data_IF_500170208188
#
_entry.id   IF_500170208188
#
_cell.length_a   1.000
_cell.length_b   1.000
_cell.length_c   1.000
_cell.angle_alpha   90.00
_cell.angle_beta   90.00
_cell.angle_gamma   90.00
#
_symmetry.space_group_name_H-M   'P 1'
#
loop_
_entity.id
_entity.type
_entity.pdbx_description
1 polymer ?
#
# COMPACT_ATOMS: atom_id res chain seq x y z
N UNK A 1 -30.73 9.85 -18.70
CA UNK A 1 -28.34 10.05 -19.05
C UNK A 1 -27.88 8.54 -18.78
N UNK A 2 -27.49 8.23 -20.24
CA UNK A 2 -26.41 7.00 -20.54
C UNK A 2 -25.60 7.29 -18.73
N UNK A 3 -25.40 6.74 -18.41
CA UNK A 3 -24.36 6.76 -17.53
C UNK A 3 -22.73 6.01 -18.39
N UNK A 4 -21.97 7.45 -18.35
CA UNK A 4 -20.79 7.12 -18.93
C UNK A 4 -19.83 5.89 -17.72
N UNK A 5 -19.26 4.84 -18.95
CA UNK A 5 -18.53 4.36 -18.41
C UNK A 5 -16.85 4.98 -18.03
N UNK A 6 -16.68 4.49 -16.99
CA UNK A 6 -15.48 5.07 -15.73
C UNK A 6 -14.40 3.73 -15.88
N UNK A 7 -14.94 2.18 -16.50
CA UNK A 7 -13.80 1.08 -16.24
C UNK A 7 -12.52 1.41 -17.30
N UNK A 8 -11.58 0.78 -16.21
CA UNK A 8 -10.05 0.89 -16.94
C UNK A 8 -9.62 -0.59 -16.50
N UNK A 9 -8.43 -0.77 -17.33
CA UNK A 9 -7.67 -2.23 -16.95
C UNK A 9 -6.55 -1.22 -16.49
N UNK A 10 -6.27 -1.84 -15.27
CA UNK A 10 -4.89 -0.97 -14.15
C UNK A 10 -3.94 -2.45 -13.96
N UNK A 11 -2.81 -2.75 -14.72
CA UNK A 11 -1.69 -3.57 -14.42
C UNK A 11 -2.42 -4.98 -14.85
N UNK A 12 -3.38 -4.67 -16.15
CA UNK A 12 -4.16 -6.21 -16.43
C UNK A 12 -4.99 -6.54 -15.33
N UNK A 13 -5.50 -5.85 -14.32
CA UNK A 13 -6.75 -6.13 -13.45
C UNK A 13 -7.89 -5.32 -14.02
N UNK A 14 -9.12 -5.47 -14.01
CA UNK A 14 -10.16 -4.88 -14.54
C UNK A 14 -11.03 -3.84 -13.79
N UNK A 15 -11.26 -3.01 -13.60
CA UNK A 15 -11.57 -1.78 -13.14
C UNK A 15 -12.82 -1.23 -13.38
N UNK A 16 -14.03 -1.38 -12.35
CA UNK A 16 -14.86 -0.33 -12.70
C UNK A 16 -14.94 0.63 -12.87
N UNK A 17 -14.19 1.54 -11.99
CA UNK A 17 -13.54 2.86 -12.49
C UNK A 17 -12.26 3.34 -11.78
N UNK A 18 -11.38 4.39 -11.85
CA UNK A 18 -9.76 4.30 -11.58
C UNK A 18 -10.06 5.15 -10.35
N UNK A 19 -11.27 4.98 -9.40
CA UNK A 19 -11.08 5.66 -7.68
C UNK A 19 -10.84 4.43 -6.77
N UNK A 20 -9.51 5.03 -6.17
CA UNK A 20 -8.82 3.69 -5.53
C UNK A 20 -8.88 4.21 -4.02
N UNK A 21 -9.51 3.77 -3.09
CA UNK A 21 -8.69 4.08 -1.52
C UNK A 21 -7.71 3.95 -1.27
N UNK A 22 -6.03 4.69 -1.19
CA UNK A 22 -4.97 4.13 -0.82
C UNK A 22 -4.67 3.45 0.69
N UNK A 23 -3.90 2.61 0.46
CA UNK A 23 -3.24 2.14 2.13
C UNK A 23 -3.46 2.81 3.45
N UNK A 24 -4.49 2.90 3.69
CA UNK A 24 -4.82 4.13 4.98
C UNK A 24 -5.57 3.02 6.31
N UNK A 25 -5.57 3.92 7.24
CA UNK A 25 -7.47 3.69 8.57
C UNK A 25 -8.37 3.27 7.63
N UNK A 26 -8.76 3.78 6.69
CA UNK A 26 -10.14 3.62 6.35
C UNK A 26 -10.16 2.21 5.82
N UNK A 27 -9.20 1.56 5.10
CA UNK A 27 -8.89 0.28 5.09
C UNK A 27 -8.46 -0.98 5.35
N UNK A 28 -8.38 -0.68 6.92
CA UNK A 28 -7.95 -1.74 7.86
C UNK A 28 -9.16 -3.04 8.56
N UNK A 29 -9.84 -2.80 7.79
CA UNK A 29 -10.90 -4.09 7.90
C UNK A 29 -11.92 -4.03 6.92
N UNK A 30 -12.50 -5.51 6.86
CA UNK A 30 -13.36 -5.33 5.98
C UNK A 30 -14.69 -4.45 5.86
N UNK A 31 -15.40 -4.36 6.96
CA UNK A 31 -16.22 -3.37 7.41
C UNK A 31 -16.06 -2.01 6.68
N UNK A 32 -15.44 -1.36 6.98
CA UNK A 32 -14.43 0.40 6.55
C UNK A 32 -15.24 -0.26 5.43
N UNK A 33 -13.92 -0.93 4.43
CA UNK A 33 -13.84 -1.47 2.73
C UNK A 33 -15.43 -1.72 2.28
N UNK A 34 -15.73 -2.67 2.79
CA UNK A 34 -17.54 -2.82 2.34
C UNK A 34 -18.11 -1.05 2.35
N UNK A 35 -18.07 -0.37 3.37
CA UNK A 35 -18.82 0.99 3.00
C UNK A 35 -17.97 1.79 1.85
N UNK A 36 -16.74 1.83 1.54
CA UNK A 36 -16.29 2.15 0.57
C UNK A 36 -16.97 1.53 -0.78
N UNK A 37 -16.78 0.41 -1.04
CA UNK A 37 -17.41 -0.38 -2.29
C UNK A 37 -19.22 0.16 -2.04
N UNK A 38 -19.56 0.07 -1.22
CA UNK A 38 -21.11 0.42 -1.46
C UNK A 38 -21.39 1.74 -1.67
N UNK A 39 -20.41 2.62 -1.39
CA UNK A 39 -20.55 4.08 -2.00
C UNK A 39 -19.98 3.96 -3.61
N UNK A 40 -19.37 3.07 -3.94
CA UNK A 40 -19.28 2.86 -5.56
C UNK A 40 -17.38 3.26 -5.60
N UNK A 41 -16.63 2.83 -4.92
CA UNK A 41 -15.25 3.17 -5.51
C UNK A 41 -15.10 1.60 -5.92
N UNK A 42 -13.86 1.69 -7.45
CA UNK A 42 -13.58 0.89 -7.73
C UNK A 42 -12.91 -0.34 -7.29
N UNK A 43 -11.81 -0.09 -6.49
CA UNK A 43 -11.09 -0.44 -5.98
C UNK A 43 -10.53 -0.02 -4.50
N UNK A 44 -9.64 -1.14 -3.62
CA UNK A 44 -8.73 -0.11 -2.55
C UNK A 44 -7.25 -0.98 -2.46
N UNK A 45 -6.24 -0.20 -1.75
CA UNK A 45 -5.57 -0.75 -1.32
C UNK A 45 -6.10 -1.03 0.17
N UNK A 46 -5.88 -2.52 0.51
CA UNK A 46 -5.81 -2.61 2.05
C UNK A 46 -4.55 -2.18 2.74
N UNK A 47 -4.90 -1.50 4.04
CA UNK A 47 -4.12 -1.43 5.10
C UNK A 47 -2.71 -2.62 5.32
N UNK A 48 -1.58 -1.60 5.44
CA UNK A 48 0.01 -2.46 5.21
C UNK A 48 -0.46 -3.65 5.94
N UNK A 49 0.14 -4.88 5.58
CA UNK A 49 -0.13 -6.11 6.15
C UNK A 49 1.24 -6.47 6.59
N UNK A 50 1.64 -6.70 7.79
CA UNK A 50 3.07 -7.70 8.46
C UNK A 50 3.07 -8.70 8.87
N UNK A 51 4.52 -9.48 9.35
CA UNK A 51 4.03 -10.53 9.74
C UNK A 51 3.33 -10.91 11.35
N UNK A 52 3.34 -9.87 11.83
CA UNK A 52 3.23 -9.23 13.01
C UNK A 52 2.17 -8.05 13.08
N UNK A 53 1.23 -8.18 14.01
CA UNK A 53 0.72 -6.76 14.09
C UNK A 53 1.69 -5.97 14.80
N UNK A 54 1.31 -4.56 14.59
CA UNK A 54 2.18 -3.56 15.65
C UNK A 54 1.44 -2.68 16.54
N UNK A 55 2.05 -2.24 18.00
CA UNK A 55 1.40 -1.51 18.89
C UNK A 55 1.83 -0.35 18.08
N UNK A 56 0.57 0.90 17.98
CA UNK A 56 0.64 1.67 17.41
C UNK A 56 0.88 2.92 18.68
N UNK A 57 1.89 3.80 18.45
CA UNK A 57 2.03 5.26 19.39
C UNK A 57 0.41 5.85 19.56
N UNK A 58 0.90 5.94 20.80
CA UNK A 58 -0.70 7.16 21.40
C UNK A 58 0.13 8.08 22.14
N UNK A 59 -0.47 9.40 21.54
CA UNK A 59 -1.55 9.54 20.58
C UNK A 59 -1.34 9.06 18.90
N UNK A 60 -2.38 8.82 17.78
CA UNK A 60 -1.71 8.74 16.62
C UNK A 60 -1.69 9.86 16.06
N UNK A 61 -2.61 10.70 15.81
CA UNK A 61 -2.80 12.46 15.83
C UNK A 61 -2.15 13.49 16.47
N UNK A 62 -1.69 14.14 15.86
CA UNK A 62 -0.74 15.36 16.45
C UNK A 62 -1.60 16.79 15.90
N UNK A 63 -2.09 17.90 16.56
CA UNK A 63 -2.45 18.99 16.41
C UNK A 63 -1.34 19.80 16.26
N UNK A 64 -0.79 20.84 15.64
CA UNK A 64 0.37 21.91 15.82
C UNK A 64 -1.02 23.16 15.93
N UNK A 65 -0.87 23.76 16.67
CA UNK A 65 -1.66 25.06 17.21
C UNK A 65 -0.52 26.29 17.43
N UNK A 66 -1.15 27.29 17.48
CA UNK A 66 -0.48 28.68 17.57
C UNK A 66 -1.49 29.46 18.04
N UNK A 67 -1.75 30.41 19.33
CA UNK A 67 -1.88 30.92 20.09
C UNK A 67 -3.50 31.57 19.65
N UNK A 68 -2.91 31.61 18.29
CA UNK A 68 -4.14 32.84 17.61
C UNK A 68 -4.19 32.15 16.14
N UNK A 69 -4.06 31.04 15.85
CA UNK A 69 -4.38 30.46 14.87
C UNK A 69 -5.29 29.06 15.44
N UNK A 70 -6.33 28.63 14.98
CA UNK A 70 -6.80 27.03 15.14
C UNK A 70 -6.55 25.93 14.76
N UNK A 71 -5.63 26.50 13.39
CA UNK A 71 -4.75 24.95 12.82
C UNK A 71 -3.76 25.32 12.44
N UNK A 72 -2.02 25.47 12.62
CA UNK A 72 -0.95 25.42 12.15
C UNK A 72 -0.28 24.30 11.70
N UNK A 73 -0.86 22.97 11.57
CA UNK A 73 -0.14 21.48 11.32
C UNK A 73 -1.37 20.29 11.39
N UNK A 74 -1.21 19.19 11.12
CA UNK A 74 -1.74 18.16 11.57
C UNK A 74 -0.47 17.30 10.88
N UNK A 75 -0.27 16.18 12.03
CA UNK A 75 0.70 15.04 12.25
C UNK A 75 -0.04 13.83 12.63
N UNK A 76 0.05 12.75 11.16
CA UNK A 76 -0.45 11.52 11.89
C UNK A 76 0.97 11.00 11.95
N UNK A 77 1.28 9.67 12.62
CA UNK A 77 1.80 8.84 13.21
C UNK A 77 1.08 7.55 12.90
N UNK A 78 0.62 7.14 12.07
CA UNK A 78 0.13 5.88 11.74
C UNK A 78 0.94 4.94 11.21
N UNK A 79 1.02 3.41 11.19
CA UNK A 79 1.84 2.63 11.31
C UNK A 79 1.40 1.84 10.16
N UNK A 80 1.64 0.26 10.15
CA UNK A 80 0.96 -0.61 9.90
C UNK A 80 -0.07 -1.51 10.44
N UNK A 81 -0.78 -2.47 9.76
CA UNK A 81 -1.90 -3.06 10.37
C UNK A 81 -1.57 -3.39 11.85
N UNK A 82 -2.48 -3.16 13.33
CA UNK A 82 -1.88 -3.93 14.65
C UNK A 82 -2.70 -5.00 14.40
N UNK A 83 -3.19 -5.48 13.28
CA UNK A 83 -4.08 -7.01 13.53
C UNK A 83 -2.59 -7.99 12.91
N UNK A 84 -2.74 -8.98 13.47
CA UNK A 84 -1.93 -10.22 12.94
C UNK A 84 -1.93 -10.56 11.40
N UNK A 85 -1.28 -11.14 10.64
CA UNK A 85 -1.19 -11.87 9.41
C UNK A 85 -2.52 -12.17 9.12
N UNK A 86 -2.44 -13.32 10.04
CA UNK A 86 -3.33 -13.89 9.72
C UNK A 86 -4.99 -13.87 9.80
N UNK A 87 -5.02 -12.27 10.96
CA UNK A 87 -6.65 -12.22 11.29
C UNK A 87 -6.71 -11.11 10.08
N UNK A 88 -5.49 -10.41 9.36
CA UNK A 88 -5.77 -9.70 8.04
C UNK A 88 -6.53 -10.30 7.10
N UNK A 89 -5.53 -11.76 6.51
CA UNK A 89 -5.90 -12.44 5.48
C UNK A 89 -7.04 -12.81 5.96
N UNK A 90 -7.93 -13.46 7.20
CA UNK A 90 -9.98 -13.74 7.06
C UNK A 90 -10.03 -12.32 6.60
N UNK A 91 -9.85 -10.97 6.57
CA UNK A 91 -10.56 -10.00 6.40
C UNK A 91 -10.70 -9.64 4.66
N UNK A 92 -9.75 -10.24 4.30
CA UNK A 92 -8.96 -10.02 2.80
C UNK A 92 -10.16 -10.80 2.14
N UNK A 93 -10.49 -11.98 2.98
CA UNK A 93 -10.54 -13.22 2.09
C UNK A 93 -12.46 -12.96 2.20
N UNK A 94 -12.93 -12.58 2.98
CA UNK A 94 -14.05 -12.16 3.21
C UNK A 94 -14.61 -10.83 2.57
N UNK A 95 -13.58 -9.70 2.24
CA UNK A 95 -13.94 -9.03 1.31
C UNK A 95 -14.44 -9.33 -0.21
N UNK A 96 -13.49 -10.18 -0.31
CA UNK A 96 -13.21 -11.02 -1.83
C UNK A 96 -14.58 -12.14 -2.29
N UNK A 97 -14.87 -13.03 -1.01
CA UNK A 97 -16.12 -13.40 -0.93
C UNK A 97 -17.21 -12.27 -1.34
N UNK A 98 -17.45 -11.53 -0.50
CA UNK A 98 -18.57 -10.35 -0.60
C UNK A 98 -18.63 -9.41 -2.06
N UNK A 99 -17.25 -9.26 -2.24
CA UNK A 99 -17.23 -8.17 -3.26
C UNK A 99 -16.24 -8.94 -4.29
N UNK A 100 -16.85 -9.76 -5.24
CA UNK A 100 -16.12 -10.65 -6.21
C UNK A 100 -15.20 -10.05 -7.68
N UNK A 101 -15.85 -8.90 -7.46
CA UNK A 101 -16.10 -8.12 -8.56
C UNK A 101 -14.78 -6.11 -8.90
N UNK A 102 -14.82 -6.49 -7.09
CA UNK A 102 -13.85 -5.21 -6.80
C UNK A 102 -12.45 -5.61 -6.69
N UNK A 103 -11.84 -4.83 -7.17
CA UNK A 103 -10.57 -4.91 -6.91
C UNK A 103 -9.67 -4.57 -5.45
N UNK A 104 -9.30 -5.48 -5.06
CA UNK A 104 -8.66 -5.63 -3.73
C UNK A 104 -7.10 -5.76 -3.70
N UNK A 105 -6.29 -4.42 -3.68
CA UNK A 105 -5.25 -4.51 -3.86
C UNK A 105 -4.65 -4.64 -2.59
N UNK A 106 -3.38 -4.96 -1.58
CA UNK A 106 -3.16 -5.59 -0.57
C UNK A 106 -1.63 -4.97 -0.26
N UNK A 107 -1.42 -3.94 0.61
CA UNK A 107 -0.25 -3.44 0.71
C UNK A 107 0.51 -4.20 2.19
N UNK A 108 1.95 -4.56 1.64
CA UNK A 108 2.94 -5.87 2.53
C UNK A 108 3.80 -4.64 2.71
N UNK A 109 4.12 -5.46 4.37
CA UNK A 109 5.81 -5.01 4.77
C UNK A 109 6.31 -6.11 5.27
N UNK A 110 7.63 -6.39 4.55
CA UNK A 110 8.69 -7.04 5.69
C UNK A 110 9.84 -6.64 6.24
N UNK A 111 10.58 -7.13 7.24
CA UNK A 111 11.65 -6.99 7.65
C UNK A 111 13.09 -7.60 7.15
N UNK A 112 12.80 -8.06 6.22
CA UNK A 112 13.53 -9.20 5.94
C UNK A 112 13.43 -10.53 4.60
N UNK A 113 14.03 -10.94 4.05
CA UNK A 113 13.72 -11.48 2.87
C UNK A 113 12.59 -12.39 2.57
N UNK A 114 12.69 -12.81 3.92
CA UNK A 114 11.80 -14.32 3.80
C UNK A 114 10.35 -13.44 4.35
N UNK A 115 10.14 -12.60 5.43
CA UNK A 115 8.85 -12.06 5.29
C UNK A 115 8.27 -11.67 4.37
N UNK A 116 8.87 -10.81 3.57
CA UNK A 116 8.70 -10.13 1.95
C UNK A 116 7.90 -11.25 1.38
N UNK A 117 8.69 -12.81 1.40
CA UNK A 117 7.76 -13.79 0.51
C UNK A 117 6.92 -14.38 1.40
N UNK A 118 6.63 -14.48 2.57
CA UNK A 118 5.85 -15.33 3.23
C UNK A 118 4.15 -14.66 2.78
N UNK A 119 4.74 -12.76 3.04
CA UNK A 119 3.43 -12.05 3.11
C UNK A 119 2.96 -12.37 1.56
N UNK A 120 3.68 -12.33 0.72
CA UNK A 120 3.45 -11.97 -0.53
C UNK A 120 3.03 -13.69 -1.27
N UNK A 121 3.26 -14.76 -1.30
CA UNK A 121 2.01 -15.87 -0.78
C UNK A 121 0.93 -16.01 -0.41
N UNK A 122 0.99 -15.61 1.58
CA UNK A 122 0.09 -15.41 1.88
C UNK A 122 -1.48 -14.71 1.41
N UNK A 123 -0.89 -13.33 1.23
CA UNK A 123 -2.00 -12.75 0.64
C UNK A 123 -2.23 -12.88 -0.72
N UNK A 124 -1.53 -13.52 -1.64
CA UNK A 124 -1.87 -14.12 -2.67
C UNK A 124 -2.88 -15.26 -2.87
N UNK A 125 -3.12 -16.32 -2.44
CA UNK A 125 -3.63 -17.09 -1.81
C UNK A 125 -5.02 -17.09 -0.84
N UNK A 126 -4.84 -15.33 -0.32
CA UNK A 126 -6.51 -15.30 0.41
C UNK A 126 -7.28 -14.33 -1.07
N UNK A 127 -6.47 -14.05 -2.37
CA UNK A 127 -7.48 -13.98 -2.90
C UNK A 127 -7.31 -11.80 -3.24
N UNK A 128 -6.09 -11.09 -2.95
CA UNK A 128 -6.11 -10.02 -3.84
C UNK A 128 -5.77 -10.38 -5.04
N UNK A 129 -6.12 -8.99 -5.46
CA UNK A 129 -6.16 -8.73 -7.41
C UNK A 129 -4.16 -8.19 -7.69
N UNK A 130 -4.01 -7.43 -6.42
CA UNK A 130 -3.08 -6.83 -6.56
C UNK A 130 -1.93 -6.61 -5.45
N UNK A 131 -0.53 -6.99 -5.86
CA UNK A 131 0.39 -6.47 -4.31
C UNK A 131 1.06 -5.50 -4.29
N UNK A 132 0.82 -4.12 -2.94
CA UNK A 132 1.56 -2.87 -2.77
C UNK A 132 2.91 -3.51 -2.05
N UNK A 133 3.98 -3.13 -2.66
CA UNK A 133 5.10 -2.76 -1.46
C UNK A 133 5.44 -1.46 -0.65
N UNK A 134 4.90 -1.68 0.10
CA UNK A 134 5.13 -0.54 1.37
C UNK A 134 6.71 0.03 1.40
N UNK A 135 7.29 0.75 0.87
CA UNK A 135 8.78 1.27 0.80
C UNK A 135 8.46 2.79 1.87
N UNK A 136 7.38 3.56 1.66
CA UNK A 136 7.15 4.65 2.30
C UNK A 136 6.92 4.90 3.62
N UNK A 137 6.72 4.43 4.41
CA UNK A 137 5.57 4.33 5.93
C UNK A 137 7.36 5.06 6.66
N UNK A 138 7.58 6.27 7.39
CA UNK A 138 8.39 7.26 7.80
C UNK A 138 8.66 6.48 9.43
N UNK A 139 7.69 6.04 9.96
CA UNK A 139 7.94 5.44 11.54
C UNK A 139 8.61 4.28 12.02
N UNK A 140 8.94 3.59 11.24
CA UNK A 140 9.09 1.94 11.44
C UNK A 140 10.48 1.91 12.36
N UNK A 141 10.58 1.13 13.28
CA UNK A 141 11.86 0.84 14.49
C UNK A 141 12.72 0.22 14.18
N UNK A 142 12.49 -0.08 12.77
CA UNK A 142 13.90 -0.98 11.74
C UNK A 142 14.04 -0.22 10.38
N UNK A 143 15.47 0.03 10.42
CA UNK A 143 16.30 0.66 9.35
C UNK A 143 16.03 -0.57 8.24
N UNK A 144 15.50 -1.67 7.86
CA UNK A 144 15.47 -2.54 7.57
C UNK A 144 13.63 -2.97 6.71
N UNK A 145 12.78 -1.70 7.03
CA UNK A 145 11.63 -1.75 6.83
C UNK A 145 11.17 -0.19 6.62
N UNK A 146 10.13 0.10 5.76
CA UNK A 146 9.25 1.68 5.38
C UNK A 146 10.42 2.29 4.44
N UNK A 147 10.44 3.34 5.04
CA UNK A 147 11.31 4.60 4.05
C UNK A 147 12.60 4.36 4.11
N UNK A 148 13.13 3.67 5.17
CA UNK A 148 15.07 3.53 5.01
C UNK A 148 14.89 2.38 3.70
N UNK A 149 14.44 1.58 3.83
CA UNK A 149 14.11 0.51 2.89
C UNK A 149 14.04 1.25 1.01
N UNK A 150 12.93 2.21 1.32
CA UNK A 150 12.96 2.85 -0.20
C UNK A 150 13.62 4.12 -0.36
N UNK A 151 14.54 4.60 0.36
CA UNK A 151 15.96 5.28 0.46
C UNK A 151 17.02 4.88 -0.49
N UNK A 152 17.03 3.40 -0.01
CA UNK A 152 18.17 2.12 -0.45
C UNK A 152 18.06 1.58 -2.02
N UNK A 153 18.71 1.73 -2.73
CA UNK A 153 18.29 0.90 -4.22
C UNK A 153 18.26 -0.13 -4.14
N UNK A 154 19.40 -0.62 -3.45
CA UNK A 154 19.49 -2.17 -3.66
C UNK A 154 18.64 -2.78 -2.93
N UNK A 155 18.12 -2.84 -1.42
CA UNK A 155 16.92 -2.54 -1.06
C UNK A 155 15.80 -3.30 -1.72
N UNK A 156 15.38 -2.17 -2.42
CA UNK A 156 14.53 -1.47 -2.91
C UNK A 156 14.39 -2.99 -4.41
N UNK A 157 15.47 -3.06 -5.11
CA UNK A 157 15.51 -4.39 -5.96
C UNK A 157 15.54 -5.64 -5.69
N UNK A 158 16.48 -5.55 -4.34
CA UNK A 158 16.27 -7.59 -3.67
C UNK A 158 14.59 -7.39 -3.33
N UNK A 159 13.97 -7.05 -2.33
CA UNK A 159 12.70 -6.57 -1.84
C UNK A 159 11.80 -7.31 -3.40
N UNK A 160 11.28 -6.18 -4.03
CA UNK A 160 10.77 -6.19 -5.00
C UNK A 160 10.66 -7.75 -6.29
N UNK A 161 12.28 -8.26 -6.25
CA UNK A 161 13.04 -9.24 -6.77
C UNK A 161 12.14 -10.56 -6.37
N UNK A 162 12.38 -10.34 -4.82
CA UNK A 162 12.25 -11.63 -3.93
C UNK A 162 10.27 -12.13 -3.90
N UNK A 163 9.46 -10.50 -4.17
CA UNK A 163 8.11 -10.75 -4.09
C UNK A 163 7.73 -11.54 -5.52
N UNK A 164 8.34 -10.76 -6.17
CA UNK A 164 8.12 -10.92 -8.04
C UNK A 164 7.99 -12.63 -8.41
N UNK A 165 9.03 -13.13 -8.05
CA UNK A 165 9.23 -14.49 -8.30
C UNK A 165 8.84 -15.18 -7.35
N UNK A 166 7.70 -15.09 -6.60
CA UNK A 166 6.94 -15.41 -5.27
C UNK A 166 5.51 -15.00 -5.17
N UNK A 167 4.96 -14.33 -6.42
CA UNK A 167 3.68 -14.02 -6.72
C UNK A 167 3.08 -14.33 -8.11
N UNK A 168 2.27 -14.63 -8.65
CA UNK A 168 1.78 -14.72 -9.85
C UNK A 168 0.89 -13.39 -10.15
N UNK A 169 0.54 -12.20 -9.06
CA UNK A 169 -0.46 -10.76 -9.19
C UNK A 169 0.86 -9.84 -9.66
N UNK A 170 0.36 -9.16 -10.52
CA UNK A 170 0.87 -7.78 -10.74
C UNK A 170 1.10 -7.06 -9.39
N UNK A 171 2.66 -6.55 -8.90
CA UNK A 171 3.28 -6.33 -8.52
C UNK A 171 3.45 -4.24 -8.33
N UNK A 172 3.48 -3.44 -7.58
CA UNK A 172 3.61 -1.95 -7.37
C UNK A 172 3.92 -1.86 -6.31
N UNK A 173 5.16 -0.89 -6.37
CA UNK A 173 6.59 -0.52 -5.39
C UNK A 173 5.66 1.13 -5.28
N UNK A 174 5.51 0.75 -3.84
CA UNK A 174 5.10 2.34 -3.49
C UNK A 174 5.89 3.08 -2.39
N UNK A 175 6.67 4.27 -2.98
CA UNK A 175 7.96 4.58 -2.82
C UNK A 175 7.70 5.85 -1.75
N UNK A 176 9.34 5.74 -0.85
CA UNK A 176 8.75 7.39 -0.18
C UNK A 176 9.16 8.51 -0.72
N UNK A 177 8.19 9.74 -0.35
CA UNK A 177 8.39 10.78 -1.24
C UNK A 177 9.50 11.82 -0.16
N UNK A 178 10.04 11.27 0.28
CA UNK A 178 11.14 11.67 1.59
C UNK A 178 12.63 10.84 1.26
N UNK A 179 12.81 11.66 -0.15
CA UNK A 179 14.61 11.05 -1.04
C UNK A 179 14.89 11.87 -1.71
N UNK A 180 16.30 13.05 -1.86
CA UNK A 180 16.51 13.73 -2.91
C UNK A 180 16.08 13.54 -4.54
N UNK A 181 16.67 12.05 -4.70
CA UNK A 181 16.76 11.57 -6.00
C UNK A 181 15.89 9.99 -6.13
N UNK A 182 14.63 10.51 -6.38
CA UNK A 182 13.29 9.45 -6.48
C UNK A 182 13.82 8.26 -7.83
N UNK A 183 14.38 9.04 -8.71
CA UNK A 183 14.42 8.23 -9.37
C UNK A 183 15.33 6.50 -9.67
N UNK A 184 16.40 6.59 -8.77
CA UNK A 184 17.49 5.73 -8.44
C UNK A 184 16.85 4.28 -7.55
N UNK A 185 16.00 4.63 -6.84
CA UNK A 185 15.37 3.23 -5.94
C UNK A 185 14.06 3.06 -7.03
N UNK A 186 13.54 4.25 -7.87
CA UNK A 186 12.20 3.55 -8.60
C UNK A 186 12.91 2.65 -9.95
N UNK A 187 14.09 2.99 -10.17
CA UNK A 187 14.75 2.43 -11.35
C UNK A 187 15.35 0.54 -11.03
N UNK A 188 15.54 1.00 -9.90
CA UNK A 188 16.23 -0.34 -8.94
C UNK A 188 14.80 -1.16 -8.81
N UNK A 189 13.37 -0.74 -8.68
CA UNK A 189 12.29 -1.49 -8.58
C UNK A 189 12.03 -1.95 -9.92
N UNK A 190 11.92 -1.51 -11.33
CA UNK A 190 12.08 -1.96 -12.14
C UNK A 190 12.93 -3.02 -12.89
N UNK A 191 14.40 -2.93 -12.21
CA UNK A 191 15.08 -3.78 -12.51
C UNK A 191 15.20 -5.07 -11.74
N UNK A 192 14.37 -4.90 -10.54
CA UNK A 192 13.77 -6.16 -9.83
C UNK A 192 12.74 -7.23 -10.36
N UNK A 193 12.43 -6.68 -11.26
CA UNK A 193 10.66 -6.88 -12.34
C UNK A 193 9.49 -6.59 -11.73
N UNK A 194 9.52 -5.64 -10.96
CA UNK A 194 8.43 -4.75 -10.69
C UNK A 194 8.43 -3.54 -12.03
N UNK A 195 7.13 -4.35 -12.25
CA UNK A 195 6.75 -3.31 -14.00
C UNK A 195 6.83 -1.91 -13.89
N UNK A 196 5.86 -1.44 -12.61
CA UNK A 196 5.18 -0.27 -12.02
C UNK A 196 5.50 0.14 -10.98
N UNK A 197 5.57 1.08 -11.10
CA UNK A 197 5.76 2.42 -9.63
C UNK A 197 4.40 3.33 -9.34
N UNK A 198 3.91 2.97 -8.00
CA UNK A 198 3.22 4.18 -7.61
C UNK A 198 4.31 4.97 -6.59
N UNK A 199 4.08 6.45 -6.96
CA UNK A 199 4.91 7.15 -6.92
C UNK A 199 3.77 7.59 -5.43
N UNK A 200 4.32 8.45 -4.17
CA UNK A 200 3.54 8.90 -3.29
C UNK A 200 2.53 9.96 -3.70
N UNK A 201 1.68 9.88 -3.39
CA UNK A 201 0.34 11.04 -3.71
C UNK A 201 0.75 12.60 -3.21
N UNK A 202 1.70 12.62 -2.93
CA UNK A 202 2.20 14.16 -2.76
C UNK A 202 3.03 14.74 -3.78
N UNK A 203 3.59 13.88 -4.75
CA UNK A 203 4.20 14.39 -5.98
C UNK A 203 3.31 14.49 -7.35
N UNK A 204 2.99 16.42 -7.16
CA UNK A 204 2.11 16.37 -7.59
C UNK A 204 3.05 17.37 -8.87
N UNK A 205 4.16 17.38 -8.95
CA UNK A 205 4.73 17.96 -10.03
C UNK A 205 5.37 16.73 -11.34
N UNK A 206 4.63 17.27 -12.92
CA UNK A 206 5.09 16.58 -13.86
C UNK A 206 6.26 16.62 -14.16
N UNK A 207 7.02 15.58 -14.26
CA UNK A 207 8.17 15.48 -15.15
C UNK A 207 7.97 14.75 -16.40
N UNK A 208 7.56 15.01 -17.31
CA UNK A 208 8.05 14.25 -18.37
C UNK A 208 9.48 14.43 -19.22
N UNK A 209 9.75 13.30 -19.31
CA UNK A 209 11.05 12.99 -20.02
C UNK A 209 10.78 11.95 -21.07
#
# INVERSE_FOLDING_TARGET
MMKKDLSIDFLGVHCENPFFLSSSPVCNNAEMVAKAFDAGWGGIFYKTVGIKGMDECSPRFDILTKESTPWAGFKNMEQISEMSMEQNLEEIKKLKKNYPNKVIGVSIMGSNEEEWITLAKAVTEAGADILELNFSCPQMTSHAMGADVGQTPELVRKYCKAVVENTHLPVVAKMTPNITRMEEPAICSGSGRCPWHLRHQYDQEHYEY
#
